data_IF_456169564190
#
_entry.id   IF_456169564190
#
_cell.length_a   1.000
_cell.length_b   1.000
_cell.length_c   1.000
_cell.angle_alpha   90.00
_cell.angle_beta   90.00
_cell.angle_gamma   90.00
#
_symmetry.space_group_name_H-M   'P 1'
#
loop_
_entity.id
_entity.type
_entity.pdbx_description
1 polymer ?
2 water ?
#
# COMPACT_ATOMS: atom_id res chain seq x y z
N UNK A 13 -19.29 11.61 -14.55
CA UNK A 13 -19.90 11.59 -15.88
C UNK A 13 -18.93 11.01 -16.91
N UNK A 14 -17.79 11.70 -17.09
CA UNK A 14 -16.74 11.29 -18.03
C UNK A 14 -16.26 9.87 -17.77
N UNK A 15 -16.27 9.02 -18.80
CA UNK A 15 -15.87 7.64 -18.58
C UNK A 15 -14.44 7.61 -18.04
N UNK A 16 -14.24 6.84 -16.96
CA UNK A 16 -12.96 6.72 -16.25
C UNK A 16 -12.54 5.27 -16.12
N UNK A 17 -11.21 5.07 -16.07
CA UNK A 17 -10.60 3.75 -15.93
C UNK A 17 -9.64 3.72 -14.74
N UNK A 18 -9.72 2.65 -13.94
CA UNK A 18 -8.92 2.53 -12.72
C UNK A 18 -8.27 1.16 -12.65
N UNK A 19 -7.06 1.10 -12.09
CA UNK A 19 -6.42 -0.14 -11.68
C UNK A 19 -6.40 -0.17 -10.15
N UNK A 20 -6.78 -1.29 -9.57
CA UNK A 20 -6.61 -1.54 -8.14
C UNK A 20 -5.78 -2.79 -8.01
N UNK A 21 -4.60 -2.67 -7.39
CA UNK A 21 -3.71 -3.82 -7.21
C UNK A 21 -4.02 -4.56 -5.90
N UNK A 22 -3.63 -5.84 -5.86
CA UNK A 22 -3.97 -6.74 -4.77
C UNK A 22 -5.45 -6.72 -4.43
N UNK A 23 -6.30 -6.84 -5.45
CA UNK A 23 -7.72 -6.57 -5.38
C UNK A 23 -8.61 -7.80 -5.40
N UNK A 24 -8.06 -9.03 -5.29
CA UNK A 24 -8.92 -10.20 -5.33
C UNK A 24 -9.63 -10.52 -4.01
N UNK A 25 -9.31 -9.82 -2.93
CA UNK A 25 -9.96 -10.00 -1.64
C UNK A 25 -9.71 -8.77 -0.79
N UNK A 26 -10.30 -8.80 0.40
CA UNK A 26 -10.04 -7.81 1.43
C UNK A 26 -10.59 -6.45 1.07
N UNK A 27 -9.86 -5.41 1.45
CA UNK A 27 -10.37 -4.07 1.20
C UNK A 27 -10.26 -3.71 -0.28
N UNK A 28 -9.16 -4.12 -0.93
CA UNK A 28 -9.03 -3.89 -2.37
C UNK A 28 -10.27 -4.31 -3.14
N UNK A 29 -10.75 -5.54 -2.88
CA UNK A 29 -11.96 -6.05 -3.54
C UNK A 29 -13.13 -5.09 -3.33
N UNK A 30 -13.27 -4.56 -2.12
CA UNK A 30 -14.38 -3.64 -1.89
C UNK A 30 -14.16 -2.33 -2.62
N UNK A 31 -12.90 -1.85 -2.67
CA UNK A 31 -12.59 -0.69 -3.52
C UNK A 31 -13.07 -0.95 -4.93
N UNK A 32 -12.69 -2.10 -5.49
CA UNK A 32 -13.15 -2.43 -6.84
C UNK A 32 -14.66 -2.39 -6.93
N UNK A 33 -15.36 -2.94 -5.92
CA UNK A 33 -16.82 -2.96 -5.98
C UNK A 33 -17.38 -1.57 -6.07
N UNK A 34 -16.89 -0.68 -5.21
CA UNK A 34 -17.44 0.65 -5.10
C UNK A 34 -17.10 1.54 -6.29
N UNK A 35 -15.90 1.36 -6.88
CA UNK A 35 -15.59 2.10 -8.10
C UNK A 35 -16.47 1.68 -9.27
N UNK A 36 -16.63 0.38 -9.46
CA UNK A 36 -17.42 -0.11 -10.60
C UNK A 36 -18.86 0.35 -10.52
N UNK A 37 -19.42 0.43 -9.31
CA UNK A 37 -20.80 0.84 -9.12
C UNK A 37 -21.02 2.32 -9.40
N UNK A 38 -19.96 3.11 -9.47
CA UNK A 38 -20.08 4.53 -9.81
C UNK A 38 -19.81 4.79 -11.28
N UNK A 39 -19.84 3.73 -12.10
CA UNK A 39 -19.65 3.83 -13.52
C UNK A 39 -18.21 3.71 -13.97
N UNK A 40 -17.25 3.69 -13.04
CA UNK A 40 -15.85 3.48 -13.40
C UNK A 40 -15.58 2.08 -13.92
N UNK A 41 -14.71 2.00 -14.93
CA UNK A 41 -14.21 0.72 -15.42
C UNK A 41 -12.94 0.35 -14.68
N UNK A 42 -12.93 -0.81 -14.00
CA UNK A 42 -11.90 -1.16 -13.04
C UNK A 42 -11.09 -2.31 -13.61
N UNK A 43 -9.77 -2.24 -13.50
CA UNK A 43 -8.89 -3.38 -13.75
C UNK A 43 -8.60 -3.97 -12.38
N UNK A 44 -9.09 -5.19 -12.14
CA UNK A 44 -8.77 -5.89 -10.90
C UNK A 44 -7.45 -6.64 -11.08
N UNK A 45 -6.36 -6.09 -10.53
CA UNK A 45 -5.05 -6.73 -10.67
C UNK A 45 -4.77 -7.54 -9.40
N UNK A 46 -4.37 -8.80 -9.57
CA UNK A 46 -4.01 -9.67 -8.46
C UNK A 46 -2.83 -10.59 -8.76
N UNK A 47 -2.04 -10.89 -7.73
CA UNK A 47 -0.85 -11.72 -7.84
C UNK A 47 -1.19 -13.07 -8.50
N UNK A 48 -2.38 -13.61 -8.23
CA UNK A 48 -2.78 -14.87 -8.84
C UNK A 48 -3.93 -14.74 -9.83
N UNK A 49 -3.76 -15.40 -11.00
CA UNK A 49 -4.70 -15.13 -12.09
C UNK A 49 -6.11 -15.60 -11.77
N UNK A 50 -6.24 -16.86 -11.34
CA UNK A 50 -7.55 -17.46 -11.13
C UNK A 50 -8.27 -16.80 -9.96
N UNK A 51 -7.56 -16.41 -8.91
CA UNK A 51 -8.28 -15.74 -7.83
C UNK A 51 -8.78 -14.38 -8.28
N UNK A 52 -8.04 -13.73 -9.17
CA UNK A 52 -8.51 -12.48 -9.73
C UNK A 52 -9.69 -12.67 -10.66
N UNK A 53 -9.64 -13.74 -11.46
CA UNK A 53 -10.78 -14.12 -12.31
C UNK A 53 -12.01 -14.41 -11.47
N UNK A 54 -11.85 -15.20 -10.40
CA UNK A 54 -12.99 -15.54 -9.55
C UNK A 54 -13.52 -14.28 -8.88
N UNK A 55 -12.62 -13.39 -8.44
CA UNK A 55 -13.07 -12.17 -7.79
C UNK A 55 -13.89 -11.32 -8.74
N UNK A 56 -13.46 -11.22 -10.02
CA UNK A 56 -14.24 -10.47 -11.00
C UNK A 56 -15.63 -11.06 -11.19
N UNK A 57 -15.70 -12.40 -11.23
CA UNK A 57 -16.97 -13.09 -11.41
C UNK A 57 -17.95 -12.76 -10.31
N UNK A 58 -17.49 -12.80 -9.06
CA UNK A 58 -18.35 -12.48 -7.92
C UNK A 58 -18.82 -11.04 -7.95
N UNK A 59 -17.95 -10.11 -8.34
CA UNK A 59 -18.36 -8.70 -8.38
C UNK A 59 -19.49 -8.46 -9.39
N UNK A 60 -19.39 -9.00 -10.61
CA UNK A 60 -20.47 -8.73 -11.56
C UNK A 60 -21.76 -9.43 -11.16
N UNK A 61 -21.68 -10.64 -10.58
CA UNK A 61 -22.90 -11.32 -10.16
C UNK A 61 -23.55 -10.54 -9.01
N UNK A 62 -22.74 -9.91 -8.18
CA UNK A 62 -23.26 -9.12 -7.09
C UNK A 62 -23.79 -7.79 -7.60
N UNK A 63 -23.04 -7.16 -8.51
CA UNK A 63 -23.43 -5.86 -9.04
C UNK A 63 -24.51 -5.97 -10.12
N UNK A 64 -24.59 -7.08 -10.84
CA UNK A 64 -25.48 -7.17 -11.99
C UNK A 64 -24.77 -7.42 -13.30
N UNK A 65 -25.41 -8.15 -14.22
CA UNK A 65 -24.76 -8.52 -15.47
C UNK A 65 -24.41 -7.30 -16.31
N UNK A 66 -25.05 -6.16 -16.03
CA UNK A 66 -24.80 -4.92 -16.74
C UNK A 66 -23.41 -4.34 -16.48
N UNK A 67 -22.71 -4.82 -15.45
CA UNK A 67 -21.34 -4.42 -15.15
C UNK A 67 -20.28 -5.31 -15.75
N UNK A 68 -20.65 -6.30 -16.55
CA UNK A 68 -19.65 -7.22 -17.06
C UNK A 68 -18.56 -6.48 -17.82
N UNK A 69 -18.93 -5.41 -18.52
CA UNK A 69 -17.96 -4.61 -19.26
C UNK A 69 -17.15 -3.67 -18.39
N UNK A 70 -17.63 -3.35 -17.20
CA UNK A 70 -16.95 -2.39 -16.32
C UNK A 70 -15.89 -3.00 -15.42
N UNK A 71 -15.72 -4.32 -15.38
CA UNK A 71 -14.69 -4.93 -14.53
C UNK A 71 -13.85 -5.87 -15.38
N UNK A 72 -12.53 -5.73 -15.28
CA UNK A 72 -11.62 -6.59 -16.01
C UNK A 72 -10.53 -7.09 -15.07
N UNK A 73 -10.23 -8.39 -15.16
CA UNK A 73 -9.16 -8.98 -14.37
C UNK A 73 -7.87 -9.00 -15.16
N UNK A 74 -6.76 -8.64 -14.51
CA UNK A 74 -5.44 -8.76 -15.12
C UNK A 74 -4.50 -9.15 -14.01
N UNK A 75 -3.70 -10.15 -14.25
CA UNK A 75 -2.67 -10.57 -13.31
C UNK A 75 -1.60 -9.50 -13.12
N UNK A 76 -1.16 -9.34 -11.87
CA UNK A 76 -0.11 -8.36 -11.53
C UNK A 76 0.64 -8.79 -10.30
N UNK A 77 1.95 -9.04 -10.48
CA UNK A 77 2.91 -9.20 -9.38
C UNK A 77 3.83 -7.98 -9.36
N UNK A 78 3.67 -7.13 -8.34
CA UNK A 78 4.39 -5.86 -8.30
C UNK A 78 5.91 -6.01 -8.12
N UNK A 79 6.39 -7.17 -7.70
CA UNK A 79 7.83 -7.36 -7.52
C UNK A 79 8.49 -7.76 -8.81
N UNK A 80 7.69 -7.89 -9.86
CA UNK A 80 8.13 -8.47 -11.11
C UNK A 80 8.00 -7.45 -12.24
N UNK A 81 9.12 -6.86 -12.69
CA UNK A 81 9.05 -5.83 -13.75
C UNK A 81 8.26 -6.30 -14.97
N UNK A 82 8.39 -7.59 -15.32
CA UNK A 82 7.69 -8.09 -16.49
C UNK A 82 6.18 -8.17 -16.27
N UNK A 83 5.73 -8.53 -15.06
CA UNK A 83 4.31 -8.47 -14.74
C UNK A 83 3.77 -7.04 -14.83
N UNK A 84 4.46 -6.09 -14.19
CA UNK A 84 4.11 -4.66 -14.28
C UNK A 84 4.07 -4.23 -15.75
N UNK A 85 5.14 -4.53 -16.49
CA UNK A 85 5.23 -4.16 -17.89
C UNK A 85 4.08 -4.73 -18.71
N UNK A 86 3.73 -6.01 -18.46
CA UNK A 86 2.59 -6.61 -19.16
C UNK A 86 1.29 -5.87 -18.89
N UNK A 87 1.12 -5.36 -17.68
CA UNK A 87 -0.14 -4.69 -17.36
C UNK A 87 -0.28 -3.37 -18.08
N UNK A 88 0.79 -2.57 -18.11
CA UNK A 88 0.71 -1.32 -18.88
C UNK A 88 0.33 -1.59 -20.34
N UNK A 89 0.88 -2.65 -20.97
CA UNK A 89 0.50 -2.90 -22.36
C UNK A 89 -0.97 -3.25 -22.47
N UNK A 90 -1.48 -4.03 -21.50
CA UNK A 90 -2.89 -4.40 -21.51
C UNK A 90 -3.79 -3.16 -21.42
N UNK A 91 -3.49 -2.25 -20.49
CA UNK A 91 -4.34 -1.06 -20.36
C UNK A 91 -4.24 -0.24 -21.62
N UNK A 92 -3.02 -0.17 -22.18
CA UNK A 92 -2.78 0.59 -23.41
C UNK A 92 -3.59 0.02 -24.56
N UNK A 93 -3.56 -1.30 -24.73
CA UNK A 93 -4.18 -1.84 -25.92
C UNK A 93 -5.69 -2.04 -25.78
N UNK A 94 -6.22 -2.09 -24.56
CA UNK A 94 -7.65 -2.28 -24.44
C UNK A 94 -8.40 -0.98 -24.26
N UNK A 95 -7.84 -0.04 -23.49
CA UNK A 95 -8.46 1.24 -23.15
C UNK A 95 -7.76 2.49 -23.65
N UNK A 96 -6.42 2.52 -23.64
CA UNK A 96 -5.66 3.70 -24.06
C UNK A 96 -5.49 4.78 -23.01
N UNK A 97 -6.11 4.65 -21.84
CA UNK A 97 -6.13 5.75 -20.87
C UNK A 97 -6.17 5.13 -19.48
N UNK A 98 -5.74 5.94 -18.50
CA UNK A 98 -5.91 5.58 -17.11
C UNK A 98 -6.08 6.86 -16.31
N UNK A 99 -7.00 6.81 -15.37
CA UNK A 99 -7.31 7.97 -14.57
C UNK A 99 -7.01 7.77 -13.10
N UNK A 100 -7.13 6.55 -12.58
CA UNK A 100 -6.99 6.26 -11.16
C UNK A 100 -6.09 5.05 -10.95
N UNK A 101 -5.08 5.22 -10.08
CA UNK A 101 -4.27 4.11 -9.56
C UNK A 101 -4.47 4.00 -8.04
N UNK A 102 -4.90 2.83 -7.58
CA UNK A 102 -4.98 2.52 -6.14
C UNK A 102 -3.95 1.41 -5.86
N UNK A 103 -2.84 1.77 -5.22
CA UNK A 103 -1.82 0.82 -4.76
C UNK A 103 -2.25 0.17 -3.45
N UNK A 104 -2.86 -1.00 -3.58
CA UNK A 104 -3.30 -1.73 -2.42
C UNK A 104 -2.49 -3.00 -2.13
N UNK A 105 -1.82 -3.57 -3.15
CA UNK A 105 -0.99 -4.77 -2.97
C UNK A 105 0.05 -4.55 -1.88
N UNK A 106 0.18 -5.52 -0.96
CA UNK A 106 1.04 -5.35 0.19
C UNK A 106 1.32 -6.63 0.93
N UNK A 107 2.41 -6.61 1.70
CA UNK A 107 2.88 -7.78 2.47
C UNK A 107 3.21 -7.29 3.88
N UNK A 108 3.05 -8.18 4.86
CA UNK A 108 3.26 -7.88 6.29
C UNK A 108 4.68 -8.04 6.77
N UNK A 109 5.44 -8.95 6.20
CA UNK A 109 6.74 -9.27 6.73
C UNK A 109 6.66 -10.16 7.95
N UNK A 110 5.47 -10.69 8.23
CA UNK A 110 5.26 -11.43 9.47
C UNK A 110 4.34 -12.61 9.21
N UNK A 111 4.45 -13.61 10.09
CA UNK A 111 3.46 -14.67 10.21
C UNK A 111 3.43 -15.11 11.67
N UNK A 112 2.39 -15.89 12.00
CA UNK A 112 2.22 -16.42 13.36
C UNK A 112 2.70 -17.86 13.34
N UNK A 113 3.61 -18.16 14.25
CA UNK A 113 3.92 -19.51 14.70
C UNK A 113 3.01 -19.86 15.87
N UNK A 114 2.49 -21.09 15.86
CA UNK A 114 1.63 -21.53 16.94
C UNK A 114 0.22 -20.97 16.76
N UNK A 115 -0.42 -20.66 17.90
CA UNK A 115 -1.77 -20.11 17.91
C UNK A 115 -1.84 -18.78 17.14
N UNK A 116 -2.54 -18.79 16.00
CA UNK A 116 -2.61 -17.60 15.19
C UNK A 116 -3.29 -16.43 15.89
N UNK A 117 -4.06 -16.69 16.94
CA UNK A 117 -4.84 -15.60 17.53
C UNK A 117 -4.04 -14.70 18.47
N UNK A 118 -2.90 -15.19 18.99
CA UNK A 118 -1.94 -14.39 19.76
C UNK A 118 -1.49 -13.14 19.00
N UNK A 119 -1.66 -13.13 17.67
CA UNK A 119 -1.33 -11.96 16.86
C UNK A 119 -2.04 -10.71 17.37
N UNK A 120 -3.30 -10.88 17.81
CA UNK A 120 -4.04 -9.75 18.35
C UNK A 120 -3.41 -9.18 19.61
N UNK A 121 -2.69 -10.00 20.38
CA UNK A 121 -1.96 -9.46 21.54
C UNK A 121 -0.76 -8.63 21.08
N UNK A 122 -0.07 -9.07 20.02
CA UNK A 122 1.03 -8.26 19.46
C UNK A 122 0.52 -6.95 18.89
N UNK A 123 -0.60 -6.98 18.17
CA UNK A 123 -1.15 -5.78 17.56
C UNK A 123 -1.63 -4.82 18.64
N UNK A 124 -2.19 -5.40 19.72
CA UNK A 124 -2.67 -4.61 20.85
C UNK A 124 -1.53 -3.84 21.50
N UNK A 125 -0.41 -4.51 21.75
CA UNK A 125 0.75 -3.84 22.33
C UNK A 125 1.22 -2.69 21.44
N UNK A 126 1.10 -2.85 20.13
CA UNK A 126 1.56 -1.76 19.27
C UNK A 126 0.63 -0.55 19.38
N UNK A 127 -0.69 -0.78 19.42
CA UNK A 127 -1.56 0.39 19.43
C UNK A 127 -1.51 1.15 20.75
N UNK A 128 -1.10 0.50 21.85
CA UNK A 128 -0.92 1.26 23.08
C UNK A 128 0.32 2.16 22.98
N UNK A 129 1.16 1.98 21.94
CA UNK A 129 2.25 2.93 21.72
C UNK A 129 1.66 4.26 21.25
N UNK A 130 0.47 4.19 20.64
CA UNK A 130 -0.22 5.40 20.19
C UNK A 130 -0.77 6.23 21.33
N UNK A 131 -1.19 5.62 22.41
CA UNK A 131 -1.76 6.36 23.52
C UNK A 131 -0.76 6.69 24.61
N UNK A 132 0.53 6.46 24.37
CA UNK A 132 1.57 6.85 25.33
C UNK A 132 2.73 7.52 24.62
N UNK A 133 2.89 7.30 23.31
CA UNK A 133 3.98 7.85 22.52
C UNK A 133 5.34 7.35 22.90
N UNK A 134 5.43 6.55 23.96
CA UNK A 134 6.65 5.92 24.41
C UNK A 134 6.85 4.69 23.53
N UNK A 135 7.75 4.77 22.55
CA UNK A 135 7.99 3.62 21.66
C UNK A 135 9.07 2.73 22.25
N UNK A 136 8.64 1.65 22.90
CA UNK A 136 9.54 0.62 23.42
C UNK A 136 10.39 0.00 22.32
N UNK A 137 11.66 -0.20 22.62
CA UNK A 137 12.61 -0.79 21.69
C UNK A 137 13.01 -2.21 22.04
N UNK A 138 12.53 -2.73 23.16
CA UNK A 138 12.97 -4.08 23.49
C UNK A 138 11.88 -5.09 23.14
N UNK A 139 12.17 -6.22 22.50
CA UNK A 139 11.12 -7.13 22.04
C UNK A 139 10.39 -7.81 23.20
N UNK A 140 9.08 -7.87 23.08
CA UNK A 140 8.22 -8.41 24.11
C UNK A 140 7.17 -9.28 23.44
N UNK A 141 7.27 -10.60 23.65
CA UNK A 141 6.34 -11.56 23.07
C UNK A 141 5.31 -11.89 24.12
N UNK A 142 4.04 -11.50 23.91
CA UNK A 142 3.05 -11.58 25.00
C UNK A 142 2.76 -12.99 25.49
N UNK A 143 2.84 -14.01 24.64
CA UNK A 143 2.50 -15.38 25.05
C UNK A 143 3.49 -16.37 24.47
N UNK A 144 3.50 -17.57 25.06
CA UNK A 144 4.15 -18.75 24.49
C UNK A 144 3.17 -19.62 23.70
N UNK A 145 1.88 -19.28 23.72
CA UNK A 145 0.89 -19.92 22.86
C UNK A 145 1.25 -19.71 21.38
N UNK A 146 1.67 -18.49 21.03
CA UNK A 146 2.09 -18.17 19.68
C UNK A 146 3.30 -17.27 19.70
N UNK A 147 3.90 -17.09 18.52
CA UNK A 147 5.08 -16.25 18.39
C UNK A 147 5.01 -15.56 17.03
N UNK A 148 5.24 -14.25 17.04
CA UNK A 148 5.25 -13.46 15.82
C UNK A 148 6.63 -13.54 15.18
N UNK A 149 6.71 -14.26 14.05
CA UNK A 149 7.97 -14.50 13.36
C UNK A 149 8.18 -13.44 12.29
N UNK A 150 9.40 -12.88 12.24
CA UNK A 150 9.78 -11.89 11.22
C UNK A 150 11.12 -12.37 10.65
N UNK A 151 11.09 -13.19 9.59
CA UNK A 151 12.30 -13.73 9.00
C UNK A 151 12.99 -12.70 8.12
N UNK A 152 14.26 -12.96 7.84
CA UNK A 152 15.05 -12.09 6.96
C UNK A 152 14.47 -12.03 5.55
N UNK A 153 14.07 -13.18 4.99
CA UNK A 153 13.52 -13.21 3.63
C UNK A 153 12.20 -12.44 3.55
N UNK A 154 11.30 -12.65 4.55
CA UNK A 154 10.07 -11.89 4.62
C UNK A 154 10.30 -10.39 4.70
N UNK A 155 11.36 -9.97 5.39
CA UNK A 155 11.66 -8.54 5.38
C UNK A 155 12.03 -8.04 3.98
N UNK A 156 12.85 -8.80 3.22
CA UNK A 156 13.14 -8.40 1.84
C UNK A 156 11.87 -8.38 0.97
N UNK A 157 11.08 -9.45 1.00
CA UNK A 157 9.86 -9.45 0.18
C UNK A 157 8.92 -8.33 0.59
N UNK A 158 8.82 -8.06 1.91
CA UNK A 158 7.93 -7.02 2.41
C UNK A 158 8.33 -5.62 1.92
N UNK A 159 9.62 -5.30 2.04
CA UNK A 159 10.15 -4.04 1.52
C UNK A 159 9.99 -3.98 0.02
N UNK A 160 10.30 -5.09 -0.66
CA UNK A 160 10.29 -5.11 -2.12
C UNK A 160 8.89 -4.87 -2.67
N UNK A 161 7.85 -5.37 -1.99
CA UNK A 161 6.47 -5.16 -2.45
C UNK A 161 5.95 -3.81 -1.99
N UNK A 162 6.03 -3.52 -0.67
CA UNK A 162 5.34 -2.34 -0.14
C UNK A 162 5.97 -1.05 -0.67
N UNK A 163 7.31 -0.97 -0.69
CA UNK A 163 8.00 0.22 -1.24
C UNK A 163 8.24 0.12 -2.74
N UNK A 164 9.14 -0.78 -3.14
CA UNK A 164 9.61 -0.84 -4.54
C UNK A 164 8.50 -1.27 -5.51
N UNK A 165 7.64 -2.21 -5.10
CA UNK A 165 6.49 -2.59 -5.90
C UNK A 165 5.59 -1.41 -6.23
N UNK A 166 5.19 -0.67 -5.21
CA UNK A 166 4.31 0.49 -5.39
C UNK A 166 4.96 1.54 -6.27
N UNK A 167 6.26 1.78 -6.09
CA UNK A 167 6.97 2.76 -6.91
C UNK A 167 7.07 2.28 -8.35
N UNK A 168 7.34 0.97 -8.53
CA UNK A 168 7.46 0.38 -9.85
C UNK A 168 6.14 0.51 -10.63
N UNK A 169 5.03 0.08 -10.01
CA UNK A 169 3.70 0.20 -10.62
C UNK A 169 3.35 1.67 -10.88
N UNK A 170 3.72 2.56 -9.95
CA UNK A 170 3.34 3.96 -10.08
C UNK A 170 4.08 4.59 -11.27
N UNK A 171 5.40 4.37 -11.30
CA UNK A 171 6.21 4.93 -12.37
C UNK A 171 5.82 4.38 -13.74
N UNK A 172 5.41 3.11 -13.80
CA UNK A 172 4.98 2.54 -15.08
C UNK A 172 3.68 3.10 -15.59
N UNK A 173 2.82 3.60 -14.71
CA UNK A 173 1.50 4.09 -15.10
C UNK A 173 1.42 5.60 -15.17
N UNK A 174 2.40 6.29 -14.60
CA UNK A 174 2.44 7.74 -14.69
C UNK A 174 2.28 8.24 -16.13
N UNK A 175 2.99 7.69 -17.14
CA UNK A 175 2.79 8.19 -18.51
C UNK A 175 1.35 8.15 -19.01
N UNK A 176 0.60 7.07 -18.74
CA UNK A 176 -0.84 6.99 -19.06
C UNK A 176 -1.65 7.94 -18.19
N UNK A 177 -1.35 8.01 -16.90
CA UNK A 177 -2.15 8.82 -15.99
C UNK A 177 -2.05 10.29 -16.37
N UNK A 178 -0.90 10.70 -16.93
CA UNK A 178 -0.69 12.11 -17.18
C UNK A 178 -1.54 12.61 -18.34
N UNK A 179 -2.12 11.72 -19.14
CA UNK A 179 -3.10 12.13 -20.16
C UNK A 179 -4.52 12.20 -19.60
N UNK A 180 -4.67 12.13 -18.28
CA UNK A 180 -5.96 12.35 -17.66
C UNK A 180 -6.11 13.82 -17.29
N UNK A 181 -7.31 14.35 -17.47
CA UNK A 181 -7.59 15.69 -16.97
C UNK A 181 -7.85 15.71 -15.45
N UNK A 182 -7.78 14.55 -14.79
CA UNK A 182 -7.78 14.48 -13.33
C UNK A 182 -7.12 13.19 -12.83
N UNK A 183 -5.80 13.08 -12.91
CA UNK A 183 -5.16 11.85 -12.43
C UNK A 183 -5.18 11.77 -10.91
N UNK A 184 -5.49 10.57 -10.39
CA UNK A 184 -5.66 10.32 -8.96
C UNK A 184 -4.81 9.08 -8.66
N UNK A 185 -3.92 9.18 -7.66
CA UNK A 185 -3.13 8.06 -7.17
C UNK A 185 -3.39 7.93 -5.68
N UNK A 186 -3.75 6.72 -5.24
CA UNK A 186 -4.07 6.46 -3.86
C UNK A 186 -3.19 5.32 -3.35
N UNK A 187 -2.43 5.59 -2.29
CA UNK A 187 -1.53 4.60 -1.71
C UNK A 187 -2.12 4.10 -0.40
N UNK A 188 -2.48 2.82 -0.34
CA UNK A 188 -3.05 2.23 0.88
C UNK A 188 -1.90 1.94 1.85
N UNK A 189 -1.86 2.73 2.93
CA UNK A 189 -0.82 2.63 3.94
C UNK A 189 -1.40 1.93 5.18
N UNK A 190 -0.81 2.20 6.33
CA UNK A 190 -1.22 1.57 7.58
C UNK A 190 -0.88 2.49 8.72
N UNK A 191 -1.68 2.37 9.76
CA UNK A 191 -1.39 3.05 11.00
C UNK A 191 0.04 2.81 11.52
N UNK A 192 0.58 1.60 11.34
CA UNK A 192 1.97 1.32 11.73
C UNK A 192 2.98 2.14 10.94
N UNK A 193 2.51 2.93 9.99
CA UNK A 193 3.41 3.84 9.27
C UNK A 193 3.77 5.06 10.08
N UNK A 194 3.00 5.35 11.13
CA UNK A 194 3.21 6.54 11.94
C UNK A 194 4.63 6.58 12.49
N UNK A 195 5.21 7.76 12.50
CA UNK A 195 6.58 7.88 12.97
C UNK A 195 6.72 7.66 14.49
N UNK A 196 5.62 7.59 15.28
CA UNK A 196 5.70 7.24 16.71
C UNK A 196 6.43 5.91 16.91
N UNK A 197 6.35 5.00 15.94
CA UNK A 197 6.94 3.66 16.00
C UNK A 197 8.40 3.60 15.55
N UNK A 198 8.93 4.69 14.98
CA UNK A 198 10.30 4.67 14.45
C UNK A 198 11.28 4.89 15.60
N UNK A 199 11.66 3.80 16.25
CA UNK A 199 12.63 3.91 17.34
C UNK A 199 14.02 4.30 16.83
N UNK A 200 14.33 4.07 15.56
CA UNK A 200 15.66 4.41 15.06
C UNK A 200 15.63 5.90 14.71
N UNK A 201 16.43 6.70 15.41
CA UNK A 201 16.24 8.15 15.32
C UNK A 201 16.68 8.69 13.97
N UNK A 202 17.78 8.18 13.42
CA UNK A 202 18.21 8.60 12.09
C UNK A 202 17.10 8.39 11.06
N UNK A 203 16.59 7.16 10.96
CA UNK A 203 15.53 6.85 9.99
C UNK A 203 14.31 7.75 10.21
N UNK A 204 13.91 7.94 11.47
CA UNK A 204 12.81 8.85 11.77
C UNK A 204 13.14 10.25 11.25
N UNK A 205 14.39 10.68 11.43
CA UNK A 205 14.82 11.96 10.89
C UNK A 205 14.66 12.05 9.39
N UNK A 206 15.10 11.02 8.65
CA UNK A 206 14.96 11.03 7.19
C UNK A 206 13.49 11.17 6.81
N UNK A 207 12.65 10.28 7.35
CA UNK A 207 11.21 10.24 7.01
C UNK A 207 10.48 11.53 7.34
N UNK A 208 10.94 12.30 8.34
CA UNK A 208 10.23 13.50 8.77
C UNK A 208 10.52 14.72 7.93
N UNK A 209 11.59 14.71 7.15
CA UNK A 209 12.01 15.88 6.39
C UNK A 209 10.92 16.33 5.42
N UNK A 210 10.57 17.60 5.43
CA UNK A 210 9.70 18.10 4.38
C UNK A 210 10.48 18.75 3.25
N UNK A 211 11.68 19.28 3.51
CA UNK A 211 12.51 19.85 2.45
C UNK A 211 13.81 19.05 2.37
N UNK A 212 14.32 18.86 1.15
CA UNK A 212 15.54 18.11 0.92
C UNK A 212 15.42 16.61 1.08
N UNK A 213 14.19 16.08 1.10
CA UNK A 213 13.92 14.65 1.06
C UNK A 213 14.01 14.12 -0.36
N UNK A 214 14.86 13.10 -0.62
CA UNK A 214 14.96 12.49 -1.95
C UNK A 214 14.70 10.99 -1.85
N UNK A 215 14.23 10.40 -2.97
CA UNK A 215 14.12 8.95 -3.07
C UNK A 215 15.43 8.23 -2.78
N UNK A 216 16.56 8.83 -3.12
CA UNK A 216 17.82 8.16 -2.81
C UNK A 216 17.98 8.01 -1.32
N UNK A 217 17.61 9.06 -0.57
CA UNK A 217 17.74 9.03 0.89
C UNK A 217 16.79 7.99 1.47
N UNK A 218 15.56 7.90 0.94
CA UNK A 218 14.62 6.85 1.39
C UNK A 218 15.22 5.45 1.17
N UNK A 219 15.76 5.22 -0.03
CA UNK A 219 16.35 3.92 -0.38
C UNK A 219 17.54 3.60 0.51
N UNK A 220 18.24 4.64 1.01
CA UNK A 220 19.34 4.39 1.94
C UNK A 220 18.83 3.86 3.28
N UNK A 221 17.71 4.39 3.77
CA UNK A 221 17.12 3.87 5.00
C UNK A 221 16.72 2.42 4.84
N UNK A 222 16.07 2.10 3.72
CA UNK A 222 15.61 0.73 3.49
C UNK A 222 16.80 -0.23 3.43
N UNK A 223 17.83 0.14 2.66
CA UNK A 223 19.03 -0.70 2.57
C UNK A 223 19.76 -0.81 3.91
N UNK A 224 19.81 0.29 4.66
CA UNK A 224 20.48 0.24 5.95
C UNK A 224 19.73 -0.65 6.92
N UNK A 225 18.39 -0.60 6.90
CA UNK A 225 17.58 -1.44 7.78
C UNK A 225 17.77 -2.91 7.44
N UNK A 226 17.76 -3.25 6.14
CA UNK A 226 17.88 -4.64 5.73
C UNK A 226 19.24 -5.19 6.13
N UNK A 227 20.27 -4.35 6.21
CA UNK A 227 21.60 -4.82 6.55
C UNK A 227 21.77 -5.02 8.05
N UNK A 228 21.28 -4.10 8.88
CA UNK A 228 21.25 -4.36 10.30
C UNK A 228 20.37 -5.56 10.62
N UNK A 229 19.35 -5.81 9.80
CA UNK A 229 18.44 -6.93 10.00
C UNK A 229 19.14 -8.25 9.68
N UNK A 230 19.90 -8.28 8.58
CA UNK A 230 20.73 -9.44 8.27
C UNK A 230 21.70 -9.73 9.41
N UNK A 231 22.43 -8.70 9.83
CA UNK A 231 23.43 -8.73 10.89
C UNK A 231 22.85 -9.10 12.27
N UNK A 232 21.53 -9.21 12.40
CA UNK A 232 20.97 -9.53 13.70
C UNK A 232 21.07 -8.41 14.70
N UNK A 233 21.25 -7.19 14.22
CA UNK A 233 21.38 -6.00 15.07
C UNK A 233 20.10 -5.18 15.11
N UNK A 234 18.92 -5.83 14.94
CA UNK A 234 17.68 -5.05 14.92
C UNK A 234 17.55 -4.24 16.19
N UNK A 235 17.82 -4.88 17.32
CA UNK A 235 17.68 -4.20 18.58
C UNK A 235 18.88 -3.33 18.93
N UNK A 236 20.09 -3.79 18.63
CA UNK A 236 21.26 -2.94 18.85
C UNK A 236 21.04 -1.53 18.31
N UNK A 237 20.65 -1.42 17.05
CA UNK A 237 20.50 -0.16 16.31
C UNK A 237 19.12 0.51 16.51
N UNK A 238 18.31 0.09 17.49
CA UNK A 238 17.07 0.77 17.85
C UNK A 238 15.99 0.64 16.76
N UNK A 239 16.04 -0.40 15.93
CA UNK A 239 14.95 -0.64 14.98
C UNK A 239 13.75 -1.22 15.71
N UNK A 240 12.54 -1.03 15.17
CA UNK A 240 11.34 -1.51 15.87
C UNK A 240 11.45 -2.99 16.18
N UNK A 241 11.07 -3.42 17.38
CA UNK A 241 11.18 -4.84 17.71
C UNK A 241 10.21 -5.72 16.94
N UNK A 242 8.98 -5.23 16.66
CA UNK A 242 7.94 -6.01 15.99
C UNK A 242 7.38 -5.25 14.79
N UNK A 243 6.89 -6.04 13.82
CA UNK A 243 6.43 -5.53 12.53
C UNK A 243 7.49 -4.62 11.91
N UNK A 244 8.76 -5.03 12.04
CA UNK A 244 9.84 -4.09 11.80
C UNK A 244 9.93 -3.72 10.32
N UNK A 245 10.03 -4.74 9.44
CA UNK A 245 10.03 -4.44 8.02
C UNK A 245 8.75 -3.73 7.61
N UNK A 246 7.61 -4.17 8.16
CA UNK A 246 6.34 -3.56 7.79
C UNK A 246 6.31 -2.08 8.11
N UNK A 247 6.69 -1.70 9.33
CA UNK A 247 6.65 -0.29 9.70
C UNK A 247 7.56 0.55 8.79
N UNK A 248 8.81 0.10 8.60
CA UNK A 248 9.74 0.89 7.80
C UNK A 248 9.28 1.01 6.35
N UNK A 249 8.77 -0.07 5.74
CA UNK A 249 8.40 0.05 4.33
C UNK A 249 7.18 0.96 4.14
N UNK A 250 6.18 0.86 5.01
CA UNK A 250 4.99 1.69 4.86
C UNK A 250 5.26 3.13 5.27
N UNK A 251 6.15 3.35 6.25
CA UNK A 251 6.59 4.71 6.52
C UNK A 251 7.31 5.29 5.30
N UNK A 252 8.20 4.50 4.69
CA UNK A 252 8.87 4.89 3.45
C UNK A 252 7.85 5.25 2.37
N UNK A 253 6.82 4.43 2.22
CA UNK A 253 5.79 4.68 1.21
C UNK A 253 5.08 6.02 1.47
N UNK A 254 4.80 6.34 2.73
CA UNK A 254 4.26 7.67 3.06
C UNK A 254 5.20 8.77 2.55
N UNK A 255 6.48 8.69 2.90
CA UNK A 255 7.44 9.71 2.44
C UNK A 255 7.50 9.76 0.91
N UNK A 256 7.45 8.60 0.26
CA UNK A 256 7.48 8.54 -1.20
C UNK A 256 6.23 9.19 -1.80
N UNK A 257 5.06 8.96 -1.18
CA UNK A 257 3.82 9.63 -1.56
C UNK A 257 4.01 11.15 -1.63
N UNK A 258 4.70 11.72 -0.64
CA UNK A 258 4.92 13.17 -0.66
C UNK A 258 5.89 13.56 -1.77
N UNK A 259 6.91 12.75 -2.02
CA UNK A 259 7.89 13.07 -3.06
C UNK A 259 7.21 13.20 -4.44
N UNK A 260 6.47 12.17 -4.86
CA UNK A 260 5.82 12.27 -6.17
C UNK A 260 4.64 13.23 -6.17
N UNK A 261 4.03 13.48 -5.01
CA UNK A 261 3.02 14.54 -4.89
C UNK A 261 3.58 15.90 -5.34
N UNK A 262 4.81 16.22 -4.90
CA UNK A 262 5.47 17.46 -5.31
C UNK A 262 5.95 17.43 -6.77
N UNK A 263 6.32 16.26 -7.28
CA UNK A 263 6.79 16.15 -8.66
C UNK A 263 5.70 16.44 -9.67
N UNK A 264 4.48 15.97 -9.40
CA UNK A 264 3.35 16.04 -10.33
C UNK A 264 2.20 16.83 -9.70
N UNK A 265 2.31 18.15 -9.68
CA UNK A 265 1.25 18.99 -9.06
C UNK A 265 -0.13 18.85 -9.70
N UNK A 266 -0.22 18.53 -11.00
CA UNK A 266 -1.55 18.39 -11.60
C UNK A 266 -2.26 17.11 -11.15
N UNK A 267 -1.53 16.20 -10.50
CA UNK A 267 -2.15 15.02 -9.92
C UNK A 267 -2.60 15.41 -8.51
N UNK A 268 -3.57 14.67 -8.00
CA UNK A 268 -3.90 14.59 -6.57
C UNK A 268 -3.46 13.21 -6.10
N UNK A 269 -2.41 13.16 -5.28
CA UNK A 269 -1.78 11.92 -4.81
C UNK A 269 -1.78 11.84 -3.29
N UNK A 270 -2.38 10.79 -2.71
CA UNK A 270 -2.47 10.69 -1.25
C UNK A 270 -2.36 9.27 -0.76
N UNK A 271 -1.90 9.14 0.50
CA UNK A 271 -1.91 7.90 1.25
C UNK A 271 -3.05 7.90 2.28
N UNK A 272 -3.53 6.70 2.61
CA UNK A 272 -4.64 6.58 3.54
C UNK A 272 -4.49 5.28 4.33
N UNK A 273 -4.58 5.40 5.65
CA UNK A 273 -4.75 4.22 6.49
C UNK A 273 -6.24 3.85 6.50
N UNK A 274 -6.61 2.62 6.12
CA UNK A 274 -8.04 2.28 6.10
C UNK A 274 -8.64 1.91 7.45
N UNK A 289 -15.51 -3.46 9.20
CA UNK A 289 -15.83 -4.32 8.05
C UNK A 289 -14.95 -3.85 6.88
N UNK A 290 -14.95 -4.55 5.73
CA UNK A 290 -14.10 -4.04 4.66
C UNK A 290 -14.79 -3.03 3.76
N UNK A 291 -16.12 -3.09 3.60
CA UNK A 291 -16.80 -2.09 2.78
C UNK A 291 -16.66 -0.69 3.37
N UNK A 292 -16.76 -0.56 4.71
CA UNK A 292 -16.62 0.79 5.28
C UNK A 292 -15.17 1.26 5.24
N UNK A 293 -14.23 0.35 5.51
CA UNK A 293 -12.83 0.78 5.45
C UNK A 293 -12.43 1.14 4.03
N UNK A 294 -13.11 0.58 3.01
CA UNK A 294 -12.79 0.90 1.61
C UNK A 294 -13.34 2.24 1.20
N UNK A 295 -14.27 2.78 1.98
CA UNK A 295 -14.90 4.06 1.65
C UNK A 295 -13.88 5.18 1.60
N UNK A 296 -12.91 5.17 2.52
CA UNK A 296 -11.94 6.26 2.53
C UNK A 296 -11.06 6.23 1.30
N UNK A 297 -10.40 5.12 0.93
CA UNK A 297 -9.63 5.15 -0.34
C UNK A 297 -10.50 5.39 -1.57
N UNK A 298 -11.75 4.91 -1.60
CA UNK A 298 -12.57 5.11 -2.79
C UNK A 298 -12.88 6.60 -2.97
N UNK A 299 -13.18 7.29 -1.87
CA UNK A 299 -13.42 8.73 -1.95
C UNK A 299 -12.18 9.47 -2.46
N UNK A 300 -10.98 9.06 -2.04
CA UNK A 300 -9.77 9.72 -2.54
C UNK A 300 -9.51 9.42 -4.03
N UNK A 301 -10.01 8.28 -4.55
CA UNK A 301 -9.86 7.97 -5.97
C UNK A 301 -10.78 8.83 -6.83
N UNK A 302 -11.89 9.29 -6.24
CA UNK A 302 -12.85 10.21 -6.83
C UNK A 302 -12.69 11.60 -6.28
N UNK A 303 -11.51 11.88 -5.72
CA UNK A 303 -11.23 13.15 -5.07
C UNK A 303 -11.51 14.31 -6.04
N UNK A 304 -12.22 15.36 -5.62
CA UNK A 304 -12.34 16.53 -6.50
C UNK A 304 -10.96 17.11 -6.80
N UNK A 305 -10.89 17.90 -7.88
CA UNK A 305 -9.62 18.49 -8.32
C UNK A 305 -8.94 19.29 -7.21
N UNK A 306 -9.71 19.81 -6.24
CA UNK A 306 -9.22 20.57 -5.12
C UNK A 306 -8.88 19.85 -3.86
N UNK A 307 -9.06 18.54 -3.83
CA UNK A 307 -8.63 17.75 -2.71
C UNK A 307 -7.15 17.97 -2.52
N UNK A 308 -6.65 17.61 -1.40
CA UNK A 308 -5.21 17.77 -1.15
C UNK A 308 -4.34 16.77 -1.90
N UNK A 309 -3.03 16.94 -1.73
CA UNK A 309 -2.06 16.05 -2.32
C UNK A 309 -0.89 16.11 -1.35
N UNK A 310 -0.31 14.94 -1.06
CA UNK A 310 0.80 14.82 -0.12
C UNK A 310 0.46 14.58 1.34
N UNK A 311 -0.80 14.26 1.67
CA UNK A 311 -1.27 14.11 3.05
C UNK A 311 -1.44 12.63 3.38
N UNK A 312 -1.23 12.25 4.67
CA UNK A 312 -1.62 10.92 5.17
C UNK A 312 -2.94 10.98 5.92
N UNK A 313 -3.96 10.33 5.37
CA UNK A 313 -5.31 10.32 5.94
C UNK A 313 -5.51 9.05 6.76
N UNK A 314 -6.06 9.19 7.95
CA UNK A 314 -6.48 8.08 8.80
C UNK A 314 -7.98 7.93 8.55
N UNK A 315 -8.41 6.94 7.75
CA UNK A 315 -9.84 6.92 7.42
C UNK A 315 -10.15 8.33 6.88
N UNK A 316 -10.85 9.18 7.66
CA UNK A 316 -11.36 10.48 7.20
C UNK A 316 -10.40 11.51 7.79
N UNK A 317 -9.52 12.06 6.96
CA UNK A 317 -8.39 12.94 7.33
C UNK A 317 -7.70 12.40 8.57
#
# INVERSE_FOLDING_TARGET
GAMGDEVVVDHAATKRYAVVTGANKGIGFEICKQLASKGITVILASRDEKRGIEARERLIKELGSEFGDYVVSQQLDVADPASVAALVDFIKTKFGSLDILVNNAGLNGTYMEGDASVLNDYVEAEFKTFQSGAAKTEPYHPKATGRLVETVEHAKECIETNYYGSKRVTEALIPLLQQSDSPRIVNVSSTLSSLVFQTNEWAKGVFSSEEGLTEEKLEEVLAEFLKDFIDGKQQEKQWPPHFSAYKVSKAALNAYTRIIAKKYPSFRINAVCPGYTKTDLSYGHGQFTDAEAAEAPVKLALLPQGGPSGCFFFRDEAFCLYLE
#
